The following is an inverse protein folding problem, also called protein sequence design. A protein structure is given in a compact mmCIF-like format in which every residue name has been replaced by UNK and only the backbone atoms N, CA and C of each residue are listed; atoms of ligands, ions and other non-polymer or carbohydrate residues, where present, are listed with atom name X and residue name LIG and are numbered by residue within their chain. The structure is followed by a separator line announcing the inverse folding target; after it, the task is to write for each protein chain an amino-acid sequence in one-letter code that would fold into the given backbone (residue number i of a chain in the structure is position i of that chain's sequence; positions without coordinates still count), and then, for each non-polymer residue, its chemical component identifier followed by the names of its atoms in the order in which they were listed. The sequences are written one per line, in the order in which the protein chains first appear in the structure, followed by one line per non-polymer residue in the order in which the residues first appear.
data_IF_478566020368
#
_entry.id   IF_478566020368
#
_cell.length_a   1.000
_cell.length_b   1.000
_cell.length_c   1.000
_cell.angle_alpha   90.00
_cell.angle_beta   90.00
_cell.angle_gamma   90.00
#
_symmetry.space_group_name_H-M   'P 1'
#
loop_
_entity.id
_entity.type
_entity.pdbx_description
1 polymer ?
#
# COMPACT_ATOMS: atom_id res chain seq x y z
N UNK A 1 17.05 -8.44 -8.48
CA UNK A 1 15.82 -8.39 -7.58
C UNK A 1 15.56 -10.08 -7.14
N UNK A 2 16.12 -10.10 -5.46
CA UNK A 2 15.62 -11.06 -4.84
C UNK A 2 14.42 -11.68 -4.94
N UNK A 3 13.66 -12.22 -5.02
CA UNK A 3 11.80 -12.44 -5.02
C UNK A 3 11.95 -12.78 -3.42
N UNK A 4 13.21 -13.45 -2.83
CA UNK A 4 13.14 -13.59 -1.47
C UNK A 4 13.76 -12.63 -0.50
N UNK A 5 14.49 -11.52 -0.61
CA UNK A 5 15.27 -10.81 0.59
C UNK A 5 14.95 -9.36 -0.70
N UNK A 6 14.26 -8.98 -0.71
CA UNK A 6 13.57 -7.71 -1.95
C UNK A 6 14.27 -6.47 -1.11
N UNK A 7 15.31 -5.78 -1.27
CA UNK A 7 15.98 -4.12 -0.87
C UNK A 7 15.01 -3.07 -1.39
N UNK A 8 14.81 -2.19 -0.98
CA UNK A 8 13.97 -1.15 -1.22
C UNK A 8 14.48 -0.56 -2.94
N UNK A 9 16.12 -0.59 -3.21
CA UNK A 9 16.39 -0.25 -4.57
C UNK A 9 16.42 -1.28 -5.69
N UNK A 10 15.59 -2.59 -4.88
CA UNK A 10 15.34 -3.49 -5.88
C UNK A 10 13.66 -3.66 -6.01
N UNK A 11 12.97 -2.64 -5.61
CA UNK A 11 11.33 -2.23 -6.00
C UNK A 11 10.80 -1.93 -6.61
N UNK A 12 10.21 -1.72 -7.66
CA UNK A 12 9.13 -0.95 -8.27
C UNK A 12 9.03 0.02 -7.92
N UNK A 13 9.11 1.20 -8.40
CA UNK A 13 8.62 2.74 -7.68
C UNK A 13 7.76 3.15 -8.46
N UNK A 14 6.91 3.63 -7.81
CA UNK A 14 5.74 4.70 -8.41
C UNK A 14 5.01 5.64 -7.64
N UNK A 15 4.42 6.75 -8.16
CA UNK A 15 3.44 7.53 -7.82
C UNK A 15 1.77 7.45 -8.18
N UNK A 16 1.19 6.53 -7.61
CA UNK A 16 0.06 5.87 -8.59
C UNK A 16 -1.48 6.58 -7.64
N UNK A 17 -1.37 7.57 -6.96
CA UNK A 17 -2.36 8.69 -6.81
C UNK A 17 -1.33 9.77 -6.34
N UNK A 18 -2.10 10.95 -6.30
CA UNK A 18 -1.41 12.61 -5.47
C UNK A 18 -1.09 12.06 -4.34
N UNK A 19 0.35 12.28 -4.15
CA UNK A 19 1.22 12.15 -2.71
C UNK A 19 0.88 11.14 -2.15
N UNK A 20 0.85 9.63 -3.09
CA UNK A 20 0.84 8.68 -2.71
C UNK A 20 1.78 7.72 -3.70
N UNK A 21 3.15 7.87 -2.59
CA UNK A 21 4.60 6.76 -3.37
C UNK A 21 4.51 5.85 -3.11
N UNK A 22 4.69 4.10 -4.01
CA UNK A 22 4.44 2.92 -3.64
C UNK A 22 5.68 2.45 -3.91
N UNK A 23 6.20 1.06 -3.67
CA UNK A 23 7.66 0.59 -3.41
C UNK A 23 6.72 -1.01 -4.24
N UNK A 24 6.96 -1.25 -4.66
CA UNK A 24 6.35 -2.79 -5.38
C UNK A 24 7.57 -3.85 -5.07
N UNK A 25 7.11 -5.61 -4.93
CA UNK A 25 7.66 -6.19 -5.06
C UNK A 25 6.91 -7.45 -5.57
N UNK A 26 7.05 -7.71 -6.30
CA UNK A 26 6.22 -8.80 -7.00
C UNK A 26 6.57 -10.47 -6.92
N UNK A 27 6.16 -11.27 -6.26
CA UNK A 27 6.46 -12.48 -6.65
C UNK A 27 5.00 -13.12 -7.18
N UNK A 28 5.35 -14.88 -7.28
CA UNK A 28 4.81 -15.50 -8.35
C UNK A 28 3.17 -15.48 -7.94
N UNK A 29 3.09 -15.67 -6.79
CA UNK A 29 1.32 -15.50 -6.13
C UNK A 29 0.86 -14.39 -5.23
N UNK A 30 1.82 -13.82 -5.06
CA UNK A 30 1.81 -12.19 -3.71
C UNK A 30 2.54 -11.14 -4.44
N UNK A 31 2.05 -10.17 -4.18
CA UNK A 31 2.89 -8.73 -4.40
C UNK A 31 2.81 -7.97 -2.54
N UNK A 32 4.13 -7.54 -2.34
CA UNK A 32 4.41 -7.12 -1.10
C UNK A 32 4.85 -5.03 -1.56
N UNK A 33 4.05 -4.91 -0.78
CA UNK A 33 4.01 -2.58 -1.01
C UNK A 33 4.00 -2.27 -0.03
N UNK A 34 5.28 -1.33 0.12
CA UNK A 34 5.45 -0.23 0.94
C UNK A 34 5.02 0.72 0.24
N UNK A 35 3.98 1.44 1.12
CA UNK A 35 3.26 3.04 0.12
C UNK A 35 3.36 3.98 1.62
N UNK A 36 3.53 4.92 0.56
CA UNK A 36 4.14 6.34 1.70
C UNK A 36 2.84 7.55 1.33
N UNK A 37 2.07 7.76 1.94
CA UNK A 37 1.06 8.40 2.06
C UNK A 37 1.17 9.86 2.73
N UNK A 38 1.51 10.98 1.55
CA UNK A 38 1.55 12.29 2.53
C UNK A 38 0.35 13.07 3.07
N UNK A 39 0.53 13.59 3.73
CA UNK A 39 -0.58 14.01 5.04
C UNK A 39 -1.54 14.53 3.61
N UNK A 40 -2.80 14.37 4.26
CA UNK A 40 -4.34 14.63 3.49
C UNK A 40 -4.33 14.00 2.15
N UNK A 41 -3.27 13.24 1.65
CA UNK A 41 -3.95 11.97 0.35
C UNK A 41 -4.44 11.87 0.24
N UNK A 42 -5.67 11.46 -0.51
CA UNK A 42 -6.49 10.55 -0.91
C UNK A 42 -6.28 9.41 -1.96
N UNK A 43 -6.70 8.49 -1.90
CA UNK A 43 -7.02 7.15 -2.50
C UNK A 43 -8.35 6.93 -2.81
N UNK A 44 -8.73 7.04 -4.05
CA UNK A 44 -9.23 7.10 -4.55
C UNK A 44 -10.47 5.51 -5.01
N UNK A 45 -11.82 4.91 -4.35
CA UNK A 45 -12.34 4.11 -4.23
C UNK A 45 -11.73 3.43 -5.71
N UNK A 46 -11.07 2.13 -5.73
CA UNK A 46 -11.24 1.03 -6.25
C UNK A 46 -10.70 -0.17 -6.54
N UNK A 47 -11.06 -1.35 -6.78
CA UNK A 47 -10.75 -2.42 -6.38
C UNK A 47 -10.29 -3.49 -7.63
N UNK A 48 -9.98 -4.56 -7.12
CA UNK A 48 -9.20 -5.86 -7.58
C UNK A 48 -9.81 -7.06 -7.61
N UNK A 49 -9.35 -8.41 -8.34
CA UNK A 49 -9.74 -9.36 -8.21
C UNK A 49 -8.72 -10.05 -7.42
N UNK A 50 -7.75 -9.72 -6.66
CA UNK A 50 -7.05 -10.37 -5.47
C UNK A 50 -7.13 -9.81 -4.37
N UNK A 51 -7.38 -10.54 -3.28
CA UNK A 51 -7.26 -9.79 -2.23
C UNK A 51 -6.04 -9.15 -1.59
N UNK A 52 -6.58 -7.89 -1.23
CA UNK A 52 -5.80 -7.13 -0.55
C UNK A 52 -5.32 -6.59 0.67
N UNK A 53 -4.64 -6.96 1.73
CA UNK A 53 -4.62 -6.61 3.10
C UNK A 53 -3.57 -5.78 3.55
N UNK A 54 -3.72 -4.82 4.76
CA UNK A 54 -2.53 -4.20 4.97
C UNK A 54 -2.70 -3.60 6.63
N UNK A 55 -1.24 -3.23 6.73
CA UNK A 55 -0.86 -2.92 8.39
C UNK A 55 -0.90 -1.42 8.28
N UNK A 56 -1.02 -0.50 8.60
CA UNK A 56 -0.04 0.82 9.24
C UNK A 56 1.33 0.90 10.17
N UNK A 57 2.42 1.00 9.41
CA UNK A 57 3.56 1.16 10.01
C UNK A 57 3.79 2.40 10.86
N UNK A 58 3.29 3.25 10.56
CA UNK A 58 3.07 4.74 10.79
C UNK A 58 2.25 5.70 10.79
N UNK A 59 1.82 6.57 11.72
CA UNK A 59 0.80 8.02 11.14
C UNK A 59 -0.50 7.20 11.38
N UNK A 60 -1.61 7.76 10.91
CA UNK A 60 -2.95 7.47 10.88
C UNK A 60 -3.81 7.80 9.68
N UNK A 61 -4.63 6.83 9.46
CA UNK A 61 -5.09 6.86 8.04
C UNK A 61 -6.78 6.56 7.97
N UNK A 62 -8.09 6.81 7.86
CA UNK A 62 -9.08 6.18 7.31
C UNK A 62 -9.23 5.59 6.21
N UNK A 63 -10.02 4.51 6.33
CA UNK A 63 -9.89 3.29 5.55
C UNK A 63 -11.51 3.07 5.04
N UNK A 64 -12.27 3.27 3.65
CA UNK A 64 -13.44 2.79 3.75
C UNK A 64 -12.86 1.96 2.77
N UNK A 65 -13.63 0.34 3.15
CA UNK A 65 -13.94 -0.57 2.19
C UNK A 65 -15.44 -0.63 2.23
N UNK A 66 -16.03 -0.94 1.41
CA UNK A 66 -17.53 -1.28 1.27
C UNK A 66 -18.38 -0.01 2.03
N UNK A 67 -19.01 -1.13 3.07
CA UNK A 67 -19.78 -0.41 3.79
C UNK A 67 -19.09 -0.56 5.39
N UNK A 68 -17.57 -0.20 5.50
CA UNK A 68 -17.00 -0.36 6.28
C UNK A 68 -16.28 1.26 6.28
N UNK A 69 -16.31 1.83 7.78
CA UNK A 69 -15.45 2.47 7.81
C UNK A 69 -14.28 2.34 9.27
N UNK A 70 -13.31 2.52 8.78
CA UNK A 70 -12.06 2.44 9.92
C UNK A 70 -11.12 3.49 9.96
N UNK A 71 -10.97 4.02 11.06
CA UNK A 71 -9.24 4.74 11.22
C UNK A 71 -8.36 4.05 12.09
N UNK A 72 -7.65 3.93 11.29
CA UNK A 72 -6.55 2.58 12.27
C UNK A 72 -5.10 3.70 12.19
N UNK A 73 -4.01 3.08 13.07
CA UNK A 73 -2.77 3.74 13.77
C UNK A 73 -1.74 2.68 13.34
N UNK A 74 -0.49 2.85 14.05
CA UNK A 74 0.07 1.48 13.73
C UNK A 74 0.06 0.47 14.70
N UNK A 75 0.52 -0.71 13.72
CA UNK A 75 -0.42 -2.04 14.25
C UNK A 75 -1.39 -2.89 14.21
#
# INVERSE_FOLDING_TARGET
MSFYFPTPEECGRHTIFPGVHIRTCAADKMMISVVELEPRAIIEEHSHPHEQVGMLLEGRATFYIGAEEKTLGPG
#
